data_IF_795671507459
#
_entry.id   IF_795671507459
#
_cell.length_a   1.000
_cell.length_b   1.000
_cell.length_c   1.000
_cell.angle_alpha   90.00
_cell.angle_beta   90.00
_cell.angle_gamma   90.00
#
_symmetry.space_group_name_H-M   'P 1'
#
loop_
_entity.id
_entity.type
_entity.pdbx_description
1 polymer ?
#
# COMPACT_ATOMS: atom_id res chain seq x y z
N UNK A 1 14.05 16.20 -4.78
CA UNK A 1 13.38 14.97 -4.12
C UNK A 1 13.90 14.24 -2.63
N UNK A 2 12.70 14.67 -1.50
CA UNK A 2 13.10 14.45 -0.17
C UNK A 2 12.41 12.92 -0.03
N UNK A 3 13.02 12.13 1.01
CA UNK A 3 12.27 10.79 1.41
C UNK A 3 12.64 10.82 2.81
N UNK A 4 11.43 10.47 3.43
CA UNK A 4 11.43 10.63 4.93
C UNK A 4 10.87 9.02 5.51
N UNK A 5 11.53 8.70 5.99
CA UNK A 5 10.73 7.10 6.80
C UNK A 5 10.66 7.12 7.94
N UNK A 6 9.31 6.80 8.37
CA UNK A 6 8.29 6.57 9.45
C UNK A 6 8.25 5.11 9.85
N UNK A 7 8.76 4.56 10.77
CA UNK A 7 7.93 3.10 11.73
C UNK A 7 7.13 3.52 12.92
N UNK A 8 6.28 3.00 12.74
CA UNK A 8 4.53 3.31 13.54
C UNK A 8 4.35 1.64 14.06
N UNK A 9 4.34 1.39 15.04
CA UNK A 9 3.97 -0.03 15.65
C UNK A 9 4.18 -1.05 14.68
N UNK A 10 5.42 -0.36 14.02
CA UNK A 10 6.19 -1.73 13.05
C UNK A 10 5.34 -1.64 11.55
N UNK A 11 5.24 -1.11 11.07
CA UNK A 11 4.53 -0.44 10.46
C UNK A 11 5.49 0.12 9.41
N UNK A 12 6.00 -0.02 8.30
CA UNK A 12 7.43 0.89 7.76
C UNK A 12 6.40 1.61 6.22
N UNK A 13 6.52 3.02 6.52
CA UNK A 13 6.71 3.93 5.40
C UNK A 13 7.31 4.67 4.76
N UNK A 14 7.74 4.98 3.63
CA UNK A 14 8.37 5.75 3.13
C UNK A 14 7.33 6.86 2.32
N UNK A 15 8.09 8.25 2.74
CA UNK A 15 7.14 9.29 2.28
C UNK A 15 7.91 10.07 1.35
N UNK A 16 7.78 10.60 0.17
CA UNK A 16 8.72 10.70 -1.02
C UNK A 16 8.00 12.06 -1.65
N UNK A 17 8.60 13.43 -0.75
CA UNK A 17 8.09 14.67 -1.70
C UNK A 17 9.20 14.86 -2.91
N UNK A 18 8.19 15.13 -4.05
CA UNK A 18 8.91 15.53 -4.80
C UNK A 18 7.79 16.28 -5.96
N UNK A 19 7.92 17.50 -5.89
CA UNK A 19 7.88 19.24 -6.25
C UNK A 19 6.28 19.09 -5.73
N UNK A 20 5.39 19.27 -6.30
CA UNK A 20 4.22 19.33 -5.59
C UNK A 20 3.61 18.13 -5.18
N UNK A 21 3.79 16.98 -5.65
CA UNK A 21 3.40 15.83 -5.41
C UNK A 21 3.72 14.68 -4.20
N UNK A 22 3.14 14.44 -3.15
CA UNK A 22 3.72 13.37 -1.93
C UNK A 22 3.36 11.92 -2.09
N UNK A 23 4.55 11.24 -2.37
CA UNK A 23 3.77 9.94 -2.40
C UNK A 23 4.11 8.86 -1.15
N UNK A 24 3.26 8.27 -0.65
CA UNK A 24 3.40 7.67 0.40
C UNK A 24 3.48 5.57 -0.19
N UNK A 25 5.12 5.55 0.15
CA UNK A 25 4.60 3.80 -0.12
C UNK A 25 4.84 3.34 1.00
N UNK A 26 4.07 2.43 1.15
CA UNK A 26 4.19 1.73 2.69
C UNK A 26 4.29 0.26 2.76
N UNK A 27 4.51 -0.46 3.51
CA UNK A 27 4.58 -2.11 3.76
C UNK A 27 2.91 -2.25 4.53
N UNK A 28 2.50 -3.09 3.64
CA UNK A 28 0.73 -3.38 3.92
C UNK A 28 0.61 -5.01 4.93
N UNK A 29 1.30 -5.93 4.41
CA UNK A 29 1.80 -7.25 5.38
C UNK A 29 0.14 -7.82 5.32
N UNK A 30 -0.76 -7.74 4.48
CA UNK A 30 -2.00 -8.29 4.93
C UNK A 30 -2.36 -9.14 4.23
N UNK A 31 -2.67 -10.14 4.64
CA UNK A 31 -2.87 -11.69 3.78
C UNK A 31 -4.26 -11.76 3.04
N UNK A 32 -3.98 -12.07 1.83
CA UNK A 32 -5.67 -11.92 0.83
C UNK A 32 -6.33 -13.50 1.21
N UNK A 33 -7.43 -13.25 1.71
CA UNK A 33 -8.15 -14.38 2.32
C UNK A 33 -8.58 -14.90 0.72
N UNK A 34 -8.11 -15.58 -0.09
CA UNK A 34 -8.63 -16.80 -1.18
C UNK A 34 -8.09 -17.83 -1.21
N UNK A 35 -8.83 -18.58 -1.37
CA UNK A 35 -8.13 -20.66 -1.60
C UNK A 35 -7.50 -20.06 -3.05
N UNK A 36 -6.27 -20.64 -2.60
CA UNK A 36 -4.85 -20.81 -4.01
C UNK A 36 -5.74 -22.06 -4.26
N UNK A 37 -5.29 -21.93 -5.91
CA UNK A 37 -5.28 -23.07 -6.64
C UNK A 37 -3.92 -23.63 -6.70
N UNK A 38 -3.95 -24.94 -7.19
CA UNK A 38 -2.91 -25.67 -7.44
C UNK A 38 -1.63 -24.90 -8.66
N UNK A 39 -1.73 -24.15 -9.51
CA UNK A 39 -1.33 -23.66 -10.73
C UNK A 39 -0.99 -22.26 -10.03
N UNK A 40 -1.52 -21.82 -8.64
CA UNK A 40 -0.88 -20.51 -8.23
C UNK A 40 0.91 -20.17 -8.26
N UNK A 41 1.24 -19.74 -9.08
CA UNK A 41 3.01 -19.83 -9.34
C UNK A 41 3.22 -18.55 -8.33
N UNK A 42 4.23 -19.02 -7.50
CA UNK A 42 5.14 -17.55 -6.81
C UNK A 42 5.82 -16.69 -7.70
N UNK A 43 4.80 -15.49 -7.32
CA UNK A 43 5.59 -14.47 -8.28
C UNK A 43 5.15 -12.79 -7.25
N UNK A 44 5.57 -11.89 -7.66
CA UNK A 44 5.58 -10.84 -8.08
C UNK A 44 4.50 -10.53 -8.56
N UNK A 45 3.29 -9.78 -8.07
CA UNK A 45 1.76 -8.78 -9.40
C UNK A 45 2.07 -7.66 -8.75
N UNK A 46 2.33 -6.46 -9.86
CA UNK A 46 2.11 -5.01 -9.48
C UNK A 46 0.56 -4.84 -10.18
N UNK A 47 -0.03 -4.03 -9.25
CA UNK A 47 -1.57 -4.13 -9.76
C UNK A 47 -1.75 -2.47 -9.79
N UNK A 48 -1.86 -1.90 -11.54
CA UNK A 48 -2.56 -0.56 -11.05
C UNK A 48 -3.72 -0.82 -10.75
N UNK A 49 -4.20 0.34 -9.93
CA UNK A 49 -5.49 0.46 -9.46
C UNK A 49 -5.94 1.65 -9.30
N UNK A 50 -5.09 2.94 -9.45
CA UNK A 50 -6.12 4.16 -9.44
C UNK A 50 -7.43 4.62 -8.74
N UNK A 51 -7.49 4.22 -7.69
CA UNK A 51 -8.89 4.41 -6.93
C UNK A 51 -8.35 5.65 -5.75
N UNK A 52 -9.80 6.53 -5.83
CA UNK A 52 -9.36 7.57 -5.05
C UNK A 52 -9.57 6.68 -3.48
N UNK A 53 -9.02 7.52 -3.01
CA UNK A 53 -8.87 7.39 -1.33
C UNK A 53 -9.40 8.49 -0.39
N UNK A 54 -9.95 8.95 1.00
CA UNK A 54 -10.13 9.93 1.33
C UNK A 54 -8.85 11.16 1.36
N UNK A 55 -8.26 10.63 1.34
CA UNK A 55 -6.66 10.99 1.67
C UNK A 55 -5.69 11.25 0.63
N UNK A 56 -6.02 10.75 -1.25
CA UNK A 56 -5.44 10.64 -1.58
C UNK A 56 -5.75 9.96 -2.96
N UNK A 57 -4.66 9.12 -3.52
CA UNK A 57 -4.74 8.20 -4.62
C UNK A 57 -4.53 6.64 -4.46
N UNK A 58 -4.76 5.75 -4.26
CA UNK A 58 -4.14 4.77 -4.20
C UNK A 58 -3.76 4.27 -5.55
N UNK A 59 -2.59 4.30 -6.05
CA UNK A 59 -1.85 4.16 -7.28
C UNK A 59 -1.81 2.86 -7.64
N UNK A 60 -1.18 2.19 -7.03
CA UNK A 60 -0.81 0.92 -6.96
C UNK A 60 -0.46 -0.19 -5.72
N UNK A 61 -0.99 -1.16 -5.89
CA UNK A 61 -0.87 -2.58 -5.19
C UNK A 61 0.19 -3.50 -5.41
N UNK A 62 0.96 -4.13 -4.46
CA UNK A 62 2.04 -4.86 -4.65
C UNK A 62 1.77 -6.13 -4.06
N UNK A 63 1.24 -7.47 -4.53
CA UNK A 63 0.94 -8.63 -4.22
C UNK A 63 1.94 -9.62 -3.96
N UNK A 64 2.48 -9.89 -3.12
CA UNK A 64 3.24 -11.68 -3.24
C UNK A 64 2.55 -12.28 -3.33
N UNK A 65 3.06 -13.35 -4.17
CA UNK A 65 2.13 -14.84 -4.20
C UNK A 65 3.13 -15.73 -3.85
N UNK A 66 3.55 -16.47 -2.74
CA UNK A 66 4.03 -17.59 -1.89
C UNK A 66 3.24 -18.65 -2.10
N UNK A 67 4.03 -19.87 -1.34
CA UNK A 67 3.72 -20.84 -1.88
C UNK A 67 2.46 -21.19 -1.15
N UNK A 68 2.57 -20.60 0.33
CA UNK A 68 1.48 -21.28 0.74
C UNK A 68 0.43 -20.04 1.67
N UNK A 69 0.28 -18.75 0.82
CA UNK A 69 -0.47 -17.71 1.07
C UNK A 69 0.10 -16.31 -0.10
N UNK A 70 -0.89 -15.87 0.14
CA UNK A 70 -1.06 -14.63 -1.08
C UNK A 70 -1.58 -13.49 0.38
N UNK A 71 -0.29 -12.17 -0.20
CA UNK A 71 -0.31 -11.12 0.80
C UNK A 71 0.18 -9.88 -0.33
N UNK A 72 -0.83 -8.51 0.43
CA UNK A 72 -0.90 -7.63 -0.30
C UNK A 72 1.04 -7.30 0.29
N UNK A 73 2.25 -7.03 -0.03
CA UNK A 73 3.00 -7.07 0.59
C UNK A 73 3.43 -5.08 0.58
N UNK A 74 3.20 -4.48 -0.54
CA UNK A 74 2.86 -2.89 -0.43
C UNK A 74 2.06 -2.07 -1.00
N UNK A 75 2.11 -0.83 -0.93
CA UNK A 75 1.14 0.10 -1.60
C UNK A 75 1.34 1.60 -1.70
N UNK A 76 1.34 2.06 -2.81
CA UNK A 76 1.95 3.09 -3.02
C UNK A 76 0.79 4.39 -3.50
N UNK A 77 0.57 5.02 -2.44
CA UNK A 77 -0.53 6.17 -2.52
C UNK A 77 0.09 7.52 -2.62
N UNK A 78 -0.59 8.27 -3.93
CA UNK A 78 -0.46 9.80 -3.53
C UNK A 78 -1.19 10.25 -2.98
N UNK A 79 -0.73 11.78 -1.82
CA UNK A 79 -1.63 12.39 -1.09
C UNK A 79 -1.52 13.43 -1.21
N UNK A 80 -2.85 14.18 -0.94
CA UNK A 80 -3.24 14.97 -1.37
C UNK A 80 -2.80 16.26 -0.42
N UNK A 81 -2.60 16.16 0.53
CA UNK A 81 -1.89 16.82 1.94
C UNK A 81 -0.60 16.87 1.78
N UNK A 82 0.41 17.79 2.16
CA UNK A 82 2.21 18.11 2.33
C UNK A 82 2.65 17.54 3.82
N UNK A 83 1.31 18.20 5.14
CA UNK A 83 1.63 17.78 5.87
C UNK A 83 1.41 16.88 6.32
N UNK A 84 2.64 15.78 6.66
CA UNK A 84 2.50 14.22 6.56
C UNK A 84 2.90 14.05 8.20
N UNK A 85 2.18 13.50 8.88
CA UNK A 85 2.05 13.40 10.51
C UNK A 85 1.84 11.50 10.54
N UNK A 86 2.21 11.04 11.62
CA UNK A 86 1.79 9.67 12.07
C UNK A 86 0.50 9.53 12.03
N UNK A 87 -0.65 10.23 12.59
CA UNK A 87 -1.91 9.72 12.73
C UNK A 87 -2.17 9.89 10.75
N UNK A 88 -2.12 10.65 9.98
CA UNK A 88 -2.23 11.00 8.37
C UNK A 88 -2.19 9.13 8.17
N UNK A 89 -0.58 8.71 8.32
CA UNK A 89 0.30 7.16 7.91
C UNK A 89 -0.82 6.62 8.12
N UNK A 90 -1.18 6.55 9.44
CA UNK A 90 -2.30 5.09 10.21
C UNK A 90 -3.56 5.34 9.71
N UNK A 91 -3.84 6.44 9.12
CA UNK A 91 -5.09 6.43 8.65
C UNK A 91 -5.07 6.05 7.33
N UNK A 92 -4.28 6.32 6.23
CA UNK A 92 -3.89 5.90 4.95
C UNK A 92 -3.93 4.69 5.00
N UNK A 93 -3.17 3.46 5.61
CA UNK A 93 -2.68 2.62 5.81
C UNK A 93 -4.63 1.49 6.12
N UNK A 94 -5.39 2.40 6.98
CA UNK A 94 -6.37 1.55 7.21
C UNK A 94 -6.97 1.71 6.29
N UNK A 95 -7.26 2.78 5.60
CA UNK A 95 -8.18 3.18 3.99
C UNK A 95 -7.55 1.97 2.92
N UNK A 96 -6.15 1.91 3.17
CA UNK A 96 -5.83 1.10 1.85
C UNK A 96 -5.88 -0.15 2.06
N UNK A 97 -5.44 -0.76 3.63
CA UNK A 97 -6.75 -2.52 3.71
C UNK A 97 -7.75 -2.30 3.19
N UNK A 98 -9.11 -1.50 4.13
CA UNK A 98 -10.08 -1.70 3.05
C UNK A 98 -9.94 -1.73 1.67
N UNK A 99 -9.99 -0.91 1.12
CA UNK A 99 -10.23 -0.33 -0.51
C UNK A 99 -9.27 -1.60 -0.96
N UNK A 100 -8.26 -2.05 -0.55
CA UNK A 100 -7.72 -3.54 -1.30
C UNK A 100 -8.43 -4.77 -1.43
N UNK A 101 -9.63 -4.61 0.01
CA UNK A 101 -10.18 -6.01 0.07
C UNK A 101 -11.51 -5.76 -1.26
N UNK A 102 -11.59 -4.72 -1.71
CA UNK A 102 -12.68 -4.24 -2.81
C UNK A 102 -12.34 -4.51 -4.20
N UNK A 103 -11.25 -3.87 -3.86
CA UNK A 103 -10.26 -4.28 -5.79
C UNK A 103 -9.70 -5.54 -6.31
N UNK A 104 -9.52 -6.57 -5.15
CA UNK A 104 -9.04 -8.00 -5.08
C UNK A 104 -9.85 -8.83 -5.35
#
# INVERSE_FOLDING_TARGET
>A
MTVTHYNIYGLNFSVIYENEIVVVYMDVNKEIKRRKHAEDEERLVYMDVNKEIKNGILRKLIICKTKISSYICNAVVEVNNKNINEELLLNLYNEVVEVSEIVI
#
